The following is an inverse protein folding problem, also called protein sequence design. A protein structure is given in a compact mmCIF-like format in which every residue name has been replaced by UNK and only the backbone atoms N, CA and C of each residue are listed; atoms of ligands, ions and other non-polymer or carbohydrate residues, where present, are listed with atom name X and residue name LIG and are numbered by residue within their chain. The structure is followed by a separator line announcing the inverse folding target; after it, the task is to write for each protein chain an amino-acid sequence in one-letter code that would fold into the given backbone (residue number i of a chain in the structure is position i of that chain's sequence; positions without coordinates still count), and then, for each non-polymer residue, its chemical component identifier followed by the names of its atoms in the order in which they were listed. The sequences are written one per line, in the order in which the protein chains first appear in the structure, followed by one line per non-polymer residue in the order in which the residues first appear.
data_IF_023065338340
#
_entry.id   IF_023065338340
#
_cell.length_a   1.000
_cell.length_b   1.000
_cell.length_c   1.000
_cell.angle_alpha   90.00
_cell.angle_beta   90.00
_cell.angle_gamma   90.00
#
_symmetry.space_group_name_H-M   'P 1'
#
loop_
_entity.id
_entity.type
_entity.pdbx_description
1 polymer ?
#
# COMPACT_ATOMS: atom_id res chain seq x y z
N UNK A 1 -53.29 5.62 5.26
CA UNK A 1 -51.09 5.83 5.50
C UNK A 1 -50.82 5.86 3.89
N UNK A 2 -50.99 5.52 2.78
CA UNK A 2 -50.91 5.41 1.74
C UNK A 2 -51.51 6.83 1.27
N UNK A 3 -52.94 7.50 1.36
CA UNK A 3 -53.47 8.87 1.56
C UNK A 3 -52.45 10.43 1.92
N UNK A 4 -51.99 10.03 3.17
CA UNK A 4 -50.99 11.11 3.79
C UNK A 4 -49.96 10.78 2.88
N UNK A 5 -48.80 10.07 2.56
CA UNK A 5 -47.99 10.01 1.46
C UNK A 5 -48.20 10.68 0.66
N UNK A 6 -49.28 10.29 0.00
CA UNK A 6 -49.30 11.12 -1.66
C UNK A 6 -49.55 12.64 -1.43
N UNK A 7 -50.22 13.20 -0.20
CA UNK A 7 -50.61 14.89 0.14
C UNK A 7 -49.29 14.90 0.17
N UNK A 8 -47.85 14.60 1.49
CA UNK A 8 -46.96 15.23 1.16
C UNK A 8 -45.73 15.04 -0.03
N UNK A 9 -46.10 14.25 -0.52
CA UNK A 9 -45.74 14.09 -1.89
C UNK A 9 -46.01 14.90 -3.05
N UNK A 10 -46.97 15.49 -3.11
CA UNK A 10 -47.84 16.93 -3.52
C UNK A 10 -47.42 18.19 -2.96
N UNK A 11 -47.26 17.95 -1.35
CA UNK A 11 -46.61 19.19 -0.76
C UNK A 11 -45.16 19.32 -1.37
N UNK A 12 -44.47 18.39 -1.59
CA UNK A 12 -43.39 18.51 -1.91
C UNK A 12 -43.05 18.67 -3.56
N UNK A 13 -43.92 18.46 -4.42
CA UNK A 13 -43.87 18.82 -6.16
C UNK A 13 -44.22 20.35 -6.27
N UNK A 14 -45.22 20.91 -4.60
CA UNK A 14 -45.60 22.65 -4.76
C UNK A 14 -44.14 22.85 -4.46
N UNK A 15 -43.54 22.64 -3.53
CA UNK A 15 -42.31 23.62 -3.10
C UNK A 15 -41.05 23.47 -4.02
N UNK A 16 -40.94 22.05 -4.55
CA UNK A 16 -40.08 22.05 -5.96
C UNK A 16 -40.31 23.16 -7.39
N UNK A 17 -41.90 23.09 -7.09
CA UNK A 17 -42.16 24.32 -8.55
C UNK A 17 -41.74 25.74 -8.04
N UNK A 18 -41.53 25.68 -6.60
CA UNK A 18 -40.71 26.98 -6.72
C UNK A 18 -41.89 28.03 -5.47
N UNK A 19 -42.77 27.41 -5.06
CA UNK A 19 -44.07 28.26 -4.52
C UNK A 19 -43.23 27.79 -2.64
N UNK A 20 -43.46 28.74 -1.93
CA UNK A 20 -43.22 28.78 -0.58
C UNK A 20 -44.78 28.40 0.40
N UNK A 21 -44.29 27.05 1.19
CA UNK A 21 -45.62 26.41 2.07
C UNK A 21 -45.64 27.96 2.70
N UNK A 22 -46.46 28.89 3.48
CA UNK A 22 -46.20 29.57 4.61
C UNK A 22 -47.04 28.99 6.33
N UNK A 23 -47.59 27.82 5.83
CA UNK A 23 -48.00 26.75 6.74
C UNK A 23 -49.03 25.40 6.09
N UNK A 24 -48.19 24.56 7.51
CA UNK A 24 -48.40 23.09 7.26
C UNK A 24 -49.16 22.28 8.25
N UNK A 25 -50.24 21.52 8.52
CA UNK A 25 -51.31 20.93 9.29
C UNK A 25 -51.29 19.73 9.31
N UNK A 26 -51.40 18.89 10.23
CA UNK A 26 -52.67 17.58 9.87
C UNK A 26 -53.58 17.33 10.69
N UNK A 27 -54.63 17.36 10.77
CA UNK A 27 -55.70 17.32 11.83
C UNK A 27 -56.32 15.75 11.73
N UNK A 28 -55.80 15.30 12.82
CA UNK A 28 -55.96 13.46 13.04
C UNK A 28 -57.35 13.52 14.21
N UNK A 29 -58.23 12.44 14.10
CA UNK A 29 -58.95 12.16 15.22
C UNK A 29 -59.65 14.06 16.26
N UNK A 30 -59.45 14.83 15.73
CA UNK A 30 -59.77 15.76 15.58
C UNK A 30 -58.50 16.75 16.70
N UNK A 31 -57.12 15.85 16.54
CA UNK A 31 -56.12 16.78 17.07
C UNK A 31 -55.38 17.64 16.05
N UNK A 32 -55.15 18.84 16.09
CA UNK A 32 -53.73 19.65 14.91
C UNK A 32 -52.77 19.43 15.19
N UNK A 33 -51.86 19.28 14.29
CA UNK A 33 -50.20 18.73 14.51
C UNK A 33 -49.74 19.74 13.47
N UNK A 34 -49.46 21.14 13.96
CA UNK A 34 -48.33 21.82 12.83
C UNK A 34 -46.92 20.78 12.45
N UNK A 35 -46.48 21.33 11.03
CA UNK A 35 -45.90 20.72 10.49
C UNK A 35 -44.87 22.02 9.86
N UNK A 36 -43.84 21.56 10.24
CA UNK A 36 -42.64 22.57 9.55
C UNK A 36 -42.48 22.99 7.95
N UNK A 37 -42.93 23.83 8.03
CA UNK A 37 -43.01 24.07 6.35
C UNK A 37 -41.47 23.93 5.60
N UNK A 38 -40.41 23.99 6.57
CA UNK A 38 -39.07 23.72 5.96
C UNK A 38 -38.72 22.11 6.00
N UNK A 39 -39.30 21.19 6.47
CA UNK A 39 -39.00 19.90 6.35
C UNK A 39 -39.68 19.49 4.57
N UNK A 40 -40.17 20.27 4.38
CA UNK A 40 -40.53 19.76 2.85
C UNK A 40 -39.46 20.94 1.61
N UNK A 41 -38.92 21.67 1.59
CA UNK A 41 -38.45 22.79 0.85
C UNK A 41 -36.62 22.07 1.49
N UNK A 42 -36.44 21.42 2.12
CA UNK A 42 -34.84 20.40 2.43
C UNK A 42 -34.25 21.85 3.81
N UNK A 43 -34.45 22.93 3.63
CA UNK A 43 -33.69 23.70 3.91
C UNK A 43 -33.48 23.96 5.32
N UNK A 44 -33.97 23.27 6.09
CA UNK A 44 -33.35 22.67 7.19
C UNK A 44 -32.38 21.79 7.44
N UNK A 45 -32.01 21.25 6.61
CA UNK A 45 -30.96 20.55 6.43
C UNK A 45 -29.86 20.96 5.94
N UNK A 46 -30.17 21.29 4.55
CA UNK A 46 -29.68 22.33 3.57
C UNK A 46 -27.83 23.13 4.36
N UNK A 47 -27.47 23.28 5.38
CA UNK A 47 -26.55 24.16 6.48
C UNK A 47 -25.49 23.15 6.31
N UNK A 48 -26.39 22.11 6.93
CA UNK A 48 -25.84 20.99 7.76
C UNK A 48 -24.98 19.71 6.41
N UNK A 49 -26.15 19.76 5.04
CA UNK A 49 -25.36 18.41 4.24
C UNK A 49 -24.18 19.23 4.16
N UNK A 50 -24.45 20.91 3.21
CA UNK A 50 -22.99 21.14 2.87
C UNK A 50 -22.04 21.47 3.71
N UNK A 51 -22.10 21.58 4.69
CA UNK A 51 -21.10 21.48 6.37
C UNK A 51 -20.51 20.26 5.98
N UNK A 52 -20.96 19.04 5.81
CA UNK A 52 -20.24 17.63 5.76
C UNK A 52 -19.61 17.73 4.65
N UNK A 53 -20.44 18.17 3.16
CA UNK A 53 -19.31 18.04 1.92
C UNK A 53 -18.30 18.52 1.42
N UNK A 54 -18.25 20.45 2.61
CA UNK A 54 -16.84 20.47 2.64
C UNK A 54 -15.95 20.09 3.36
N UNK A 55 -16.44 19.20 4.67
CA UNK A 55 -15.44 18.74 5.77
C UNK A 55 -14.78 17.32 4.68
N UNK A 56 -15.95 16.80 3.81
CA UNK A 56 -15.36 15.51 2.97
C UNK A 56 -14.45 16.14 1.69
N UNK A 57 -15.04 17.08 1.43
CA UNK A 57 -13.70 17.72 0.41
C UNK A 57 -12.72 17.82 1.03
N UNK A 58 -12.45 18.64 2.07
CA UNK A 58 -11.24 18.92 2.98
C UNK A 58 -10.49 17.81 2.96
N UNK A 59 -11.12 17.10 3.67
CA UNK A 59 -10.39 15.47 4.04
C UNK A 59 -9.83 14.80 2.62
N UNK A 60 -10.44 14.83 1.40
CA UNK A 60 -10.44 14.20 0.23
C UNK A 60 -8.93 15.43 -0.51
N UNK A 61 -9.30 16.03 -0.14
CA UNK A 61 -8.11 17.00 -1.05
C UNK A 61 -7.25 17.33 -0.55
N UNK A 62 -6.85 17.27 1.06
CA UNK A 62 -5.69 16.99 1.44
C UNK A 62 -4.94 16.19 1.14
N UNK A 63 -3.78 16.29 0.57
CA UNK A 63 -3.28 15.47 -0.73
C UNK A 63 -2.44 14.52 -0.07
N UNK A 64 -2.26 13.82 -0.65
CA UNK A 64 -0.98 12.69 -0.16
C UNK A 64 0.17 12.73 0.25
N UNK A 65 0.09 13.87 0.59
CA UNK A 65 1.83 14.27 1.20
C UNK A 65 2.70 13.38 2.31
N UNK A 66 1.70 13.18 3.22
CA UNK A 66 2.06 11.82 4.30
C UNK A 66 2.53 10.48 3.44
N UNK A 67 2.33 10.07 1.75
CA UNK A 67 3.08 9.21 1.55
C UNK A 67 3.70 9.09 0.58
N UNK A 68 3.97 10.79 -0.05
CA UNK A 68 5.34 10.80 -0.93
C UNK A 68 6.36 10.92 -0.14
N UNK A 69 6.67 11.29 1.31
CA UNK A 69 7.73 11.16 2.15
C UNK A 69 8.17 9.77 2.23
N UNK A 70 7.06 9.00 3.29
CA UNK A 70 7.38 7.73 3.22
C UNK A 70 7.26 6.50 2.30
N UNK A 71 7.13 7.28 1.03
CA UNK A 71 7.58 6.30 -0.08
C UNK A 71 8.97 6.48 -0.96
N UNK A 72 9.16 7.86 -0.59
CA UNK A 72 10.45 8.35 -0.96
C UNK A 72 11.62 7.57 -0.09
N UNK A 73 10.85 7.58 0.95
CA UNK A 73 12.39 7.01 1.87
C UNK A 73 12.26 5.15 2.21
N UNK A 74 10.88 4.42 1.33
CA UNK A 74 10.86 3.31 1.33
C UNK A 74 11.54 2.94 0.10
N UNK A 75 11.78 4.12 -0.82
CA UNK A 75 12.70 3.65 -2.63
C UNK A 75 13.73 3.57 -2.26
N UNK A 76 14.32 4.40 -1.19
CA UNK A 76 15.65 5.15 -1.00
C UNK A 76 16.24 3.74 -0.24
N UNK A 77 15.50 3.36 1.07
CA UNK A 77 16.04 1.73 1.83
C UNK A 77 16.00 0.68 0.97
N UNK A 78 14.62 0.59 -0.34
CA UNK A 78 15.12 -0.01 -0.99
C UNK A 78 16.19 -0.37 -1.84
N UNK A 79 16.95 0.78 -2.35
CA UNK A 79 17.98 0.60 -3.43
C UNK A 79 19.21 0.44 -2.43
N UNK A 80 19.19 0.99 -1.11
CA UNK A 80 20.53 0.46 -0.25
C UNK A 80 20.52 -0.92 -0.38
N UNK A 81 19.05 -1.47 -0.09
CA UNK A 81 19.13 -3.17 -0.34
C UNK A 81 19.80 -3.41 -1.61
N UNK A 82 19.30 -2.84 -2.47
CA UNK A 82 19.53 -3.61 -3.52
C UNK A 82 21.26 -3.47 -4.13
N UNK A 83 21.94 -2.56 -3.65
CA UNK A 83 23.46 -2.05 -3.36
C UNK A 83 24.09 -3.45 -2.87
N UNK A 84 23.42 -3.28 -1.36
CA UNK A 84 23.76 -4.71 -0.85
C UNK A 84 23.97 -5.99 -0.97
N UNK A 85 22.98 -6.45 -1.49
CA UNK A 85 22.89 -7.37 -2.47
C UNK A 85 23.82 -8.32 -3.33
N UNK A 86 23.83 -6.67 -3.79
CA UNK A 86 25.08 -6.84 -5.23
C UNK A 86 26.36 -6.80 -4.71
N UNK A 87 26.84 -6.16 -3.77
CA UNK A 87 28.21 -6.07 -3.21
C UNK A 87 28.86 -7.40 -2.62
N UNK A 88 27.27 -8.19 -2.17
CA UNK A 88 27.61 -9.15 -1.31
C UNK A 88 27.67 -10.67 -2.82
N UNK A 89 27.22 -10.33 -3.32
CA UNK A 89 27.17 -11.15 -5.01
C UNK A 89 28.49 -11.15 -5.06
N UNK A 90 29.38 -10.22 -5.50
CA UNK A 90 30.39 -9.90 -6.10
C UNK A 90 31.85 -10.01 -5.02
N UNK A 91 30.76 -10.20 -3.99
CA UNK A 91 32.30 -10.73 -2.80
C UNK A 91 32.04 -12.09 -3.17
N UNK A 92 31.10 -12.89 -2.79
CA UNK A 92 31.29 -14.24 -3.00
C UNK A 92 31.54 -15.01 -3.91
N UNK A 93 31.35 -14.04 -5.37
CA UNK A 93 31.46 -14.89 -6.68
C UNK A 93 33.68 -14.42 -6.52
N UNK A 94 34.17 -13.56 -5.78
CA UNK A 94 35.68 -13.37 -5.70
C UNK A 94 36.09 -14.75 -4.51
N UNK A 95 35.19 -14.59 -3.83
CA UNK A 95 35.40 -15.72 -2.86
C UNK A 95 35.68 -17.33 -3.57
N UNK A 96 34.60 -17.40 -4.34
CA UNK A 96 34.45 -18.91 -5.67
C UNK A 96 35.60 -19.05 -6.17
N UNK A 97 36.03 -18.03 -6.68
CA UNK A 97 37.40 -17.64 -7.54
C UNK A 97 38.22 -17.72 -7.03
N UNK A 98 38.96 -17.21 -5.99
CA UNK A 98 39.93 -17.54 -5.01
C UNK A 98 40.15 -18.80 -4.75
N UNK A 99 39.14 -19.65 -4.08
CA UNK A 99 39.03 -20.71 -3.43
C UNK A 99 38.98 -22.36 -4.31
N UNK A 100 39.02 -21.80 -5.77
CA UNK A 100 38.79 -22.47 -7.22
C UNK A 100 40.39 -22.09 -7.46
N UNK A 101 40.74 -21.53 -7.22
CA UNK A 101 42.25 -21.65 -7.40
C UNK A 101 43.19 -22.15 -6.73
N UNK A 102 43.05 -21.86 -5.32
CA UNK A 102 43.53 -22.68 -4.13
C UNK A 102 43.87 -24.26 -4.59
N UNK A 103 42.28 -24.20 -4.92
CA UNK A 103 42.15 -26.13 -5.16
C UNK A 103 42.78 -26.45 -6.01
N UNK A 104 43.05 -26.12 -6.81
CA UNK A 104 43.72 -26.20 -8.17
C UNK A 104 44.59 -26.41 -8.00
N UNK A 105 45.41 -25.45 -7.26
CA UNK A 105 47.17 -25.03 -6.60
C UNK A 105 47.19 -26.92 -5.85
N UNK A 106 46.47 -26.61 -4.94
CA UNK A 106 46.43 -28.21 -3.82
C UNK A 106 46.53 -29.27 -4.41
N UNK A 107 45.71 -30.01 -4.98
CA UNK A 107 45.56 -30.97 -5.94
C UNK A 107 46.64 -31.15 -7.15
N UNK A 108 47.20 -29.96 -8.10
CA UNK A 108 48.49 -29.97 -8.45
C UNK A 108 50.03 -30.18 -8.03
N UNK A 109 50.09 -29.29 -6.99
CA UNK A 109 51.26 -29.02 -6.43
C UNK A 109 51.63 -30.44 -4.97
N UNK A 110 50.65 -30.76 -4.18
CA UNK A 110 51.11 -31.75 -3.19
C UNK A 110 50.77 -33.25 -3.53
N UNK A 111 52.10 -34.00 -3.16
CA UNK A 111 51.67 -35.13 -3.37
C UNK A 111 50.24 -35.53 -2.44
N UNK A 112 49.58 -36.82 -3.02
CA UNK A 112 48.59 -37.21 -2.40
C UNK A 112 48.85 -37.98 -0.99
N UNK A 113 48.19 -37.12 0.01
CA UNK A 113 48.28 -37.82 1.38
C UNK A 113 46.90 -37.00 2.07
N UNK A 114 46.79 -37.97 3.43
CA UNK A 114 45.67 -37.06 4.02
C UNK A 114 45.48 -36.72 4.31
N UNK A 115 46.68 -35.34 4.29
CA UNK A 115 46.39 -33.88 4.89
C UNK A 115 46.13 -33.24 3.82
N UNK A 116 46.66 -33.72 2.30
CA UNK A 116 45.90 -32.39 1.22
C UNK A 116 44.30 -33.20 0.94
N UNK A 117 43.85 -34.45 1.17
CA UNK A 117 42.53 -34.98 0.84
C UNK A 117 41.61 -33.87 2.07
N UNK A 118 41.76 -33.69 3.32
CA UNK A 118 41.39 -32.54 4.03
C UNK A 118 41.25 -31.47 3.81
N UNK A 119 42.73 -30.87 3.21
CA UNK A 119 42.46 -29.50 2.65
C UNK A 119 41.47 -29.42 1.43
N UNK A 120 41.32 -30.20 0.62
CA UNK A 120 40.40 -30.15 -0.88
C UNK A 120 39.07 -30.75 -0.51
N UNK A 121 38.78 -31.44 0.82
CA UNK A 121 37.29 -31.38 1.06
C UNK A 121 37.38 -29.80 2.01
N UNK A 122 37.81 -29.44 2.76
CA UNK A 122 37.66 -28.02 3.23
C UNK A 122 37.13 -27.13 2.47
N UNK A 123 38.30 -26.64 1.22
CA UNK A 123 37.81 -25.88 0.15
C UNK A 123 36.86 -25.95 -0.50
N UNK A 124 36.62 -27.52 -0.78
CA UNK A 124 35.09 -27.66 -1.74
C UNK A 124 33.92 -27.30 -0.47
N UNK A 125 33.81 -27.53 0.69
CA UNK A 125 32.54 -27.26 1.44
C UNK A 125 32.67 -25.38 1.52
N UNK A 126 33.60 -24.64 1.83
CA UNK A 126 33.93 -23.35 2.03
C UNK A 126 33.15 -22.76 0.26
N UNK A 127 33.90 -23.50 -0.45
CA UNK A 127 33.20 -23.25 -2.04
C UNK A 127 31.33 -23.49 -2.07
N UNK A 128 31.00 -24.47 -1.66
CA UNK A 128 29.41 -24.94 -1.34
C UNK A 128 28.66 -24.12 -0.70
N UNK A 129 29.16 -23.53 0.88
CA UNK A 129 28.42 -22.69 1.79
C UNK A 129 28.56 -21.47 0.83
N UNK A 130 29.78 -20.98 -0.08
CA UNK A 130 29.75 -19.54 -0.66
C UNK A 130 28.65 -19.38 -1.94
N UNK A 131 27.92 -20.43 -2.37
CA UNK A 131 27.43 -20.88 -3.75
C UNK A 131 26.16 -20.80 -3.20
N UNK A 132 26.09 -20.99 -1.81
CA UNK A 132 24.63 -21.12 -1.07
C UNK A 132 24.23 -19.69 -1.06
N UNK A 133 25.30 -19.02 -0.48
CA UNK A 133 24.96 -17.75 -0.36
C UNK A 133 24.80 -16.96 -1.04
N UNK A 134 25.52 -16.87 -2.48
CA UNK A 134 25.59 -16.61 -3.47
C UNK A 134 23.94 -16.47 -4.19
N UNK A 135 23.26 -18.00 -4.39
CA UNK A 135 22.10 -18.03 -4.24
C UNK A 135 21.15 -17.54 -3.63
N UNK A 136 21.23 -17.33 -2.43
CA UNK A 136 20.19 -16.68 -1.33
C UNK A 136 20.47 -15.49 -1.97
N UNK A 137 21.56 -14.60 -1.89
CA UNK A 137 21.67 -13.18 -2.28
C UNK A 137 20.93 -12.62 -3.56
N UNK A 138 21.06 -14.03 -4.71
CA UNK A 138 20.91 -13.45 -5.83
C UNK A 138 19.05 -13.37 -6.22
N UNK A 139 18.34 -14.36 -5.01
CA UNK A 139 17.22 -14.57 -4.91
C UNK A 139 16.30 -13.36 -4.25
N UNK A 140 16.97 -12.57 -3.08
CA UNK A 140 16.93 -11.82 -2.43
C UNK A 140 17.26 -10.20 -3.25
N UNK A 141 18.05 -10.64 -4.49
CA UNK A 141 17.85 -8.82 -5.69
C UNK A 141 16.64 -9.35 -6.33
N UNK A 142 16.65 -10.09 -6.92
CA UNK A 142 15.32 -10.53 -7.87
C UNK A 142 13.68 -10.13 -7.17
N UNK A 143 13.98 -10.06 -5.77
CA UNK A 143 12.89 -9.75 -4.78
C UNK A 143 12.75 -8.31 -4.63
N UNK A 144 13.94 -7.84 -4.43
CA UNK A 144 14.24 -6.04 -4.44
C UNK A 144 13.83 -5.66 -5.38
N UNK A 145 14.19 -6.03 -6.76
CA UNK A 145 13.78 -5.19 -8.02
C UNK A 145 12.26 -5.40 -8.51
N UNK A 146 12.08 -6.61 -8.20
CA UNK A 146 10.35 -7.16 -8.46
C UNK A 146 9.11 -5.83 -7.73
N UNK A 147 10.03 -5.64 -6.44
CA UNK A 147 9.53 -4.54 -5.45
C UNK A 147 9.71 -3.20 -5.64
N UNK A 148 10.67 -2.95 -6.38
CA UNK A 148 10.75 -1.98 -7.23
C UNK A 148 10.15 -1.49 -8.51
N UNK A 149 9.76 -2.30 -8.98
CA UNK A 149 8.79 -2.09 -10.36
C UNK A 149 7.63 -2.21 -9.66
N UNK A 150 6.98 -2.56 -8.83
CA UNK A 150 5.83 -2.23 -7.91
C UNK A 150 5.30 -1.05 -7.40
N UNK A 151 6.50 -0.39 -7.41
CA UNK A 151 6.74 1.25 -6.49
C UNK A 151 6.70 2.07 -7.76
N UNK A 152 6.77 1.88 -8.87
CA UNK A 152 6.76 2.51 -10.02
C UNK A 152 7.85 2.88 -10.43
N UNK A 153 9.45 2.40 -10.51
CA UNK A 153 10.46 2.96 -10.73
C UNK A 153 10.64 1.33 -12.33
#
# INVERSE_FOLDING_TARGET
MEELEDVFEVLNRIVALGDTLTKVYVIDEGNRTDLPPDAFDGSAFSSSLQRMEHQWQHALCEPERAHSSEDQELIGWTKQRETMYQSTINTHQLMIQRLERLLQRTTHTLYPGSDTDRLVEHYQTLISSSQNQLSKARLGLATVVKRLQQLGL
#
